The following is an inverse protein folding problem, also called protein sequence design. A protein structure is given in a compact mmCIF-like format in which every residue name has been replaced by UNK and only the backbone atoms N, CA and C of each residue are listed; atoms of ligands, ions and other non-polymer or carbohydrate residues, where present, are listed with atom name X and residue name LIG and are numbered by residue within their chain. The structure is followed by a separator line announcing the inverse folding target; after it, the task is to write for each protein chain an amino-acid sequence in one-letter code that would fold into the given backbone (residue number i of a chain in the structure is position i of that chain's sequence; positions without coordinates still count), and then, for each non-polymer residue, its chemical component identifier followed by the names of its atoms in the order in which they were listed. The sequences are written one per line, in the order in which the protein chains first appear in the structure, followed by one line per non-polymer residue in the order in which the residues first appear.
data_IF_258128513990
#
_entry.id   IF_258128513990
#
_cell.length_a   1.000
_cell.length_b   1.000
_cell.length_c   1.000
_cell.angle_alpha   90.00
_cell.angle_beta   90.00
_cell.angle_gamma   90.00
#
_symmetry.space_group_name_H-M   'P 1'
#
loop_
_entity.id
_entity.type
_entity.pdbx_description
1 polymer ?
#
# COMPACT_ATOMS: atom_id res chain seq x y z
N UNK A 1 -14.28 -43.66 3.87
CA UNK A 1 -14.43 -42.45 3.34
C UNK A 1 -14.01 -41.54 4.32
N UNK A 2 -13.53 -40.37 3.49
CA UNK A 2 -12.49 -39.94 3.97
C UNK A 2 -12.67 -39.30 5.75
N UNK A 3 -11.30 -39.35 6.27
CA UNK A 3 -11.17 -38.42 7.61
C UNK A 3 -10.46 -37.52 7.15
N UNK A 4 -11.64 -36.09 7.15
CA UNK A 4 -11.29 -35.04 6.74
C UNK A 4 -10.70 -33.76 8.08
N UNK A 5 -8.77 -34.31 7.60
CA UNK A 5 -8.36 -33.76 8.26
C UNK A 5 -7.83 -31.72 8.41
N UNK A 6 -8.36 -32.03 9.62
CA UNK A 6 -8.60 -30.53 10.06
C UNK A 6 -7.69 -29.45 9.99
N UNK A 7 -7.16 -28.74 9.53
CA UNK A 7 -5.93 -27.92 9.72
C UNK A 7 -6.52 -26.69 10.06
N UNK A 8 -6.71 -26.56 11.64
CA UNK A 8 -7.14 -25.71 12.42
C UNK A 8 -6.25 -24.77 13.16
N UNK A 9 -5.06 -25.50 14.14
CA UNK A 9 -4.42 -24.78 15.37
C UNK A 9 -3.16 -24.04 14.60
N UNK A 10 -2.45 -24.33 13.40
CA UNK A 10 -1.59 -23.60 12.76
C UNK A 10 -2.15 -22.12 12.57
N UNK A 11 -2.66 -22.55 11.26
CA UNK A 11 -3.53 -21.05 10.47
C UNK A 11 -3.69 -19.92 11.73
N UNK A 12 -4.87 -20.50 12.61
CA UNK A 12 -4.85 -19.54 13.70
C UNK A 12 -3.85 -18.93 14.59
N UNK A 13 -3.00 -19.28 14.79
CA UNK A 13 -1.68 -19.04 15.84
C UNK A 13 -0.83 -18.18 14.36
N UNK A 14 -0.83 -18.61 13.31
CA UNK A 14 0.33 -18.07 11.88
C UNK A 14 -0.82 -16.44 12.46
N UNK A 15 -2.33 -16.34 12.27
CA UNK A 15 -2.85 -14.99 11.97
C UNK A 15 -2.60 -13.87 13.40
N UNK A 16 -2.92 -15.02 14.43
CA UNK A 16 -2.81 -14.23 16.15
C UNK A 16 -1.06 -13.66 16.07
N UNK A 17 -0.27 -14.51 15.84
CA UNK A 17 1.26 -14.04 15.53
C UNK A 17 1.34 -13.08 14.29
N UNK A 18 0.92 -12.90 13.61
CA UNK A 18 0.86 -11.73 12.37
C UNK A 18 0.44 -10.46 12.93
N UNK A 19 -0.64 -10.69 13.79
CA UNK A 19 -1.02 -9.49 14.10
C UNK A 19 -0.87 -9.05 15.36
N UNK A 20 -0.02 -9.72 16.12
CA UNK A 20 0.85 -9.91 17.60
C UNK A 20 2.23 -8.94 17.60
N UNK A 21 3.11 -9.65 16.22
CA UNK A 21 4.80 -9.99 16.27
C UNK A 21 4.63 -8.51 15.26
N UNK A 22 4.28 -8.72 14.41
CA UNK A 22 4.14 -7.78 13.44
C UNK A 22 5.28 -8.32 12.18
N UNK A 23 5.32 -7.46 11.09
CA UNK A 23 6.06 -7.89 9.36
C UNK A 23 7.57 -8.50 9.78
N UNK A 24 8.60 -8.17 10.89
CA UNK A 24 9.68 -8.42 11.16
C UNK A 24 9.83 -9.83 11.85
N UNK A 25 8.93 -10.58 12.31
CA UNK A 25 9.13 -11.81 12.96
C UNK A 25 8.35 -13.14 12.05
N UNK A 26 7.75 -12.66 10.96
CA UNK A 26 7.11 -13.57 10.13
C UNK A 26 7.78 -14.02 8.73
N UNK A 27 8.20 -13.75 8.15
CA UNK A 27 9.27 -13.93 7.86
C UNK A 27 10.10 -15.09 8.18
N UNK A 28 10.76 -14.96 8.66
CA UNK A 28 11.49 -15.61 9.30
C UNK A 28 11.13 -17.28 9.86
N UNK A 29 10.04 -17.06 10.37
CA UNK A 29 9.18 -18.23 10.86
C UNK A 29 8.19 -18.90 9.93
N UNK A 30 8.44 -18.02 8.88
CA UNK A 30 7.61 -19.37 7.67
C UNK A 30 8.44 -19.89 6.95
N UNK A 31 10.20 -18.98 6.97
CA UNK A 31 10.75 -19.65 6.18
C UNK A 31 11.49 -21.09 6.78
N UNK A 32 10.91 -20.97 8.09
CA UNK A 32 11.49 -22.67 8.95
C UNK A 32 10.46 -23.73 8.82
N UNK A 33 9.30 -23.04 8.34
CA UNK A 33 8.11 -23.92 8.56
C UNK A 33 8.39 -25.39 7.32
N UNK A 34 7.95 -26.54 7.38
CA UNK A 34 8.31 -27.75 6.55
C UNK A 34 7.25 -27.41 5.19
N UNK A 35 7.68 -28.30 4.16
CA UNK A 35 6.98 -27.89 3.21
C UNK A 35 4.71 -28.45 3.39
N UNK A 36 5.14 -29.41 4.11
CA UNK A 36 2.96 -29.12 4.47
C UNK A 36 2.43 -28.13 4.96
N UNK A 37 3.37 -28.39 5.95
CA UNK A 37 2.86 -26.36 6.44
C UNK A 37 3.05 -25.45 5.73
N UNK A 38 3.87 -25.04 4.97
CA UNK A 38 3.57 -23.91 3.89
C UNK A 38 2.46 -24.13 2.89
N UNK A 39 2.25 -25.67 2.63
CA UNK A 39 1.21 -25.94 1.46
C UNK A 39 -0.15 -25.34 2.36
N UNK A 40 -0.44 -25.75 3.64
CA UNK A 40 -1.87 -25.86 4.87
C UNK A 40 -1.71 -24.13 4.67
N UNK A 41 -0.63 -23.60 5.00
CA UNK A 41 -0.48 -22.07 5.31
C UNK A 41 -0.94 -21.39 3.86
N UNK A 42 -0.53 -21.71 2.79
CA UNK A 42 -0.99 -21.42 1.69
C UNK A 42 -2.67 -21.05 1.63
N UNK A 43 -3.39 -22.26 1.60
CA UNK A 43 -4.69 -22.48 1.63
C UNK A 43 -5.27 -21.82 2.80
N UNK A 44 -4.98 -21.53 4.36
CA UNK A 44 -5.11 -20.68 4.51
C UNK A 44 -5.19 -19.32 4.11
N UNK A 45 -3.98 -18.53 3.59
CA UNK A 45 -3.92 -17.57 3.42
C UNK A 45 -4.82 -17.10 1.66
N UNK A 46 -5.11 -17.71 1.04
CA UNK A 46 -6.43 -17.54 0.40
C UNK A 46 -7.21 -17.57 0.84
N UNK A 47 -7.67 -17.90 1.95
CA UNK A 47 -9.38 -17.72 2.62
C UNK A 47 -8.91 -16.45 3.45
N UNK A 48 -7.90 -15.79 4.22
CA UNK A 48 -7.71 -14.97 4.76
C UNK A 48 -7.92 -13.43 3.42
N UNK A 49 -7.23 -13.96 2.42
CA UNK A 49 -7.01 -12.47 1.21
C UNK A 49 -8.69 -12.48 0.65
N UNK A 50 -9.41 -13.15 1.21
CA UNK A 50 -10.79 -12.76 0.68
C UNK A 50 -11.71 -11.98 1.49
N UNK A 51 -11.32 -11.75 2.98
CA UNK A 51 -11.30 -10.71 3.91
C UNK A 51 -10.47 -9.50 3.80
N UNK A 52 -11.18 -8.36 3.59
CA UNK A 52 -10.23 -6.91 3.84
C UNK A 52 -9.85 -6.46 5.02
N UNK A 53 -10.05 -6.75 5.98
CA UNK A 53 -9.32 -6.75 7.52
C UNK A 53 -8.14 -7.75 7.34
N UNK A 54 -8.42 -8.79 6.83
CA UNK A 54 -7.18 -9.89 7.01
C UNK A 54 -6.32 -9.68 5.45
N UNK A 55 -6.65 -9.20 4.83
CA UNK A 55 -5.71 -8.78 2.97
C UNK A 55 -3.99 -8.76 3.30
N UNK A 56 -3.71 -7.81 4.66
CA UNK A 56 -2.08 -7.66 4.53
C UNK A 56 -1.61 -8.60 4.73
N UNK A 57 -1.48 -9.63 6.12
CA UNK A 57 -1.17 -10.97 6.50
C UNK A 57 -1.14 -11.45 5.53
N UNK A 58 -2.42 -11.78 4.78
CA UNK A 58 -2.17 -12.76 3.67
C UNK A 58 -1.50 -12.34 2.49
N UNK A 59 -1.58 -11.46 2.29
CA UNK A 59 -0.64 -10.85 1.19
C UNK A 59 1.02 -10.98 1.53
N UNK A 60 1.09 -10.67 3.37
CA UNK A 60 2.35 -10.83 2.90
C UNK A 60 3.10 -12.46 3.20
N UNK A 61 2.22 -13.59 3.91
CA UNK A 61 2.20 -15.12 3.28
C UNK A 61 2.44 -15.44 1.85
N UNK A 62 1.31 -14.72 1.11
CA UNK A 62 1.32 -15.02 -0.78
C UNK A 62 2.67 -14.63 -1.11
N UNK A 63 3.09 -13.49 -0.65
CA UNK A 63 4.35 -13.28 -1.45
C UNK A 63 5.52 -14.10 -1.02
N UNK A 64 5.61 -13.89 0.51
CA UNK A 64 6.76 -15.32 0.76
C UNK A 64 7.09 -16.40 0.26
N UNK A 65 5.61 -17.66 -0.13
CA UNK A 65 5.24 -18.66 -0.55
C UNK A 65 5.00 -18.61 -2.07
N UNK A 66 5.19 -17.15 -2.44
CA UNK A 66 4.98 -17.45 -3.77
C UNK A 66 6.55 -17.39 -4.44
N UNK A 67 7.92 -16.82 -3.63
CA UNK A 67 9.22 -16.76 -3.80
C UNK A 67 9.46 -18.47 -3.94
N UNK A 68 9.27 -18.66 -2.95
CA UNK A 68 9.58 -20.65 -2.53
C UNK A 68 9.19 -21.00 -3.62
N UNK A 69 7.92 -20.97 -3.87
CA UNK A 69 7.70 -21.60 -5.27
C UNK A 69 8.17 -21.46 -6.57
N UNK A 70 8.68 -20.08 -6.53
CA UNK A 70 9.14 -20.02 -8.10
C UNK A 70 10.98 -20.26 -8.14
N UNK A 71 11.35 -20.65 -6.67
CA UNK A 71 12.46 -21.16 -6.59
C UNK A 71 12.63 -22.62 -7.05
N UNK A 72 11.56 -23.09 -6.79
CA UNK A 72 11.06 -24.48 -6.93
C UNK A 72 11.02 -25.71 -5.97
N UNK A 73 11.29 -24.75 -4.65
CA UNK A 73 11.44 -24.82 -2.89
C UNK A 73 9.51 -25.89 -2.86
N UNK A 74 9.22 -25.52 -3.09
CA UNK A 74 7.79 -25.57 -2.67
C UNK A 74 6.90 -26.10 -4.20
N UNK A 75 6.81 -27.52 -4.09
CA UNK A 75 6.11 -28.13 -5.01
C UNK A 75 4.49 -28.16 -3.89
N UNK A 76 3.72 -26.94 -5.00
CA UNK A 76 1.78 -27.00 -4.44
C UNK A 76 1.12 -27.54 -5.90
N UNK A 77 0.49 -29.18 -5.59
CA UNK A 77 -0.42 -29.45 -6.67
C UNK A 77 -1.61 -28.63 -6.82
N UNK A 78 -1.89 -28.11 -7.98
CA UNK A 78 -2.79 -27.23 -8.45
C UNK A 78 -2.88 -25.92 -8.21
N UNK A 79 -1.43 -25.56 -7.76
CA UNK A 79 -1.18 -23.93 -8.22
C UNK A 79 -1.82 -22.95 -8.79
N UNK A 80 -2.10 -23.26 -10.22
CA UNK A 80 -2.73 -23.10 -11.27
C UNK A 80 -4.33 -22.67 -10.19
N UNK A 81 -4.89 -23.62 -9.84
CA UNK A 81 -6.04 -23.00 -8.87
C UNK A 81 -6.37 -22.44 -8.11
N UNK A 82 -5.22 -22.30 -6.88
CA UNK A 82 -5.02 -21.51 -6.08
C UNK A 82 -4.86 -20.08 -6.68
N UNK A 83 -3.55 -20.03 -7.56
CA UNK A 83 -3.77 -18.22 -8.23
C UNK A 83 -5.22 -18.21 -8.88
N UNK A 84 -5.63 -18.48 -9.50
CA UNK A 84 -7.15 -18.21 -10.02
C UNK A 84 -7.99 -17.90 -9.26
N UNK A 85 -8.05 -18.22 -7.79
CA UNK A 85 -8.38 -17.94 -6.83
C UNK A 85 -8.03 -16.68 -5.84
N UNK A 86 -6.83 -16.64 -5.97
CA UNK A 86 -6.46 -15.45 -5.18
C UNK A 86 -5.70 -13.88 -6.33
N UNK A 87 -5.63 -14.23 -7.01
CA UNK A 87 -5.26 -13.17 -8.60
C UNK A 87 -6.58 -11.84 -8.41
N UNK A 88 -8.13 -12.28 -8.66
CA UNK A 88 -8.89 -11.41 -8.15
C UNK A 88 -8.99 -10.47 -7.20
N UNK A 89 -8.88 -10.98 -5.55
CA UNK A 89 -9.08 -10.38 -4.68
C UNK A 89 -7.94 -9.53 -4.28
N UNK A 90 -6.43 -10.14 -4.86
CA UNK A 90 -4.89 -9.34 -4.71
C UNK A 90 -5.69 -7.91 -5.93
N UNK A 91 -6.09 -7.94 -7.29
CA UNK A 91 -6.08 -6.89 -7.92
C UNK A 91 -7.51 -6.04 -7.39
N UNK A 92 -8.63 -6.24 -6.61
CA UNK A 92 -9.47 -5.35 -5.81
C UNK A 92 -8.61 -4.72 -4.52
N UNK A 93 -7.75 -5.37 -3.78
CA UNK A 93 -7.32 -4.70 -3.06
C UNK A 93 -6.10 -3.27 -3.42
N UNK A 94 -5.52 -3.83 -4.84
CA UNK A 94 -4.50 -3.57 -5.21
C UNK A 94 -5.29 -1.73 -5.67
N UNK A 95 -6.61 -2.01 -6.23
CA UNK A 95 -7.27 -0.77 -7.04
C UNK A 95 -7.78 -0.16 -5.38
N UNK A 96 -7.86 -0.60 -4.16
CA UNK A 96 -8.63 0.25 -3.26
C UNK A 96 -7.69 0.99 -2.64
N UNK A 97 -6.09 0.41 -2.47
CA UNK A 97 -5.40 0.94 -2.28
C UNK A 97 -4.59 2.44 -3.30
N UNK A 98 -4.90 1.67 -4.62
CA UNK A 98 -4.38 2.88 -5.76
C UNK A 98 -5.79 3.90 -5.08
N UNK A 99 -6.89 4.12 -5.03
CA UNK A 99 -7.98 4.99 -5.26
C UNK A 99 -7.61 6.26 -3.62
N UNK A 100 -7.19 5.25 -2.64
CA UNK A 100 -6.77 5.93 -0.96
C UNK A 100 -5.88 6.99 -1.50
N UNK A 101 -4.60 6.32 -2.10
CA UNK A 101 -3.36 7.00 -2.27
C UNK A 101 -4.11 8.58 -3.53
N UNK A 102 -4.62 8.24 -4.64
CA UNK A 102 -5.48 9.55 -5.31
C UNK A 102 -6.19 10.54 -4.14
N UNK A 103 -7.11 9.73 -3.44
CA UNK A 103 -7.66 10.53 -2.73
C UNK A 103 -6.46 11.08 -1.39
N UNK A 104 -5.54 10.97 -1.00
CA UNK A 104 -4.53 11.61 -0.26
C UNK A 104 -4.20 12.51 -1.26
N UNK A 105 -3.74 12.21 -2.65
CA UNK A 105 -2.98 13.83 -3.44
C UNK A 105 -4.21 14.36 -3.47
N UNK A 106 -5.28 14.69 -3.66
CA UNK A 106 -6.70 15.63 -3.92
C UNK A 106 -6.68 16.23 -1.94
N UNK A 107 -6.42 15.29 -1.13
CA UNK A 107 -6.28 15.81 0.18
C UNK A 107 -5.07 17.23 0.45
N UNK A 108 -3.98 16.71 -0.50
CA UNK A 108 -2.48 17.27 -0.50
C UNK A 108 -2.71 18.48 -0.95
N UNK A 109 -3.76 18.11 -2.48
CA UNK A 109 -4.27 19.74 -3.31
C UNK A 109 -4.19 20.57 -2.97
N UNK A 110 -5.70 20.58 -1.69
CA UNK A 110 -6.76 21.25 -1.27
C UNK A 110 -5.98 22.10 -0.06
N UNK A 111 -5.30 20.88 0.45
CA UNK A 111 -3.97 21.93 1.96
C UNK A 111 -3.24 22.69 1.26
N UNK A 112 -2.64 22.78 0.05
CA UNK A 112 -1.43 23.50 -0.92
C UNK A 112 -2.20 24.73 -1.28
N UNK A 113 -3.53 24.87 -1.68
CA UNK A 113 -4.57 25.97 -1.95
C UNK A 113 -4.71 26.65 -0.66
N UNK A 114 -5.45 25.79 0.02
CA UNK A 114 -5.72 26.82 1.68
C UNK A 114 -4.35 27.69 1.71
N UNK A 115 -3.73 26.65 1.93
CA UNK A 115 -2.78 27.56 2.49
C UNK A 115 -1.98 28.73 1.53
N UNK A 116 -2.09 28.39 0.35
CA UNK A 116 -1.46 29.49 -0.25
C UNK A 116 -2.63 30.69 -0.23
N UNK A 117 -4.04 30.43 -0.33
CA UNK A 117 -4.72 31.72 0.11
C UNK A 117 -4.84 32.53 1.57
N UNK A 118 -4.84 31.40 2.29
CA UNK A 118 -4.07 32.15 3.38
C UNK A 118 -2.84 32.91 3.49
N UNK A 119 -1.60 32.51 2.95
CA UNK A 119 -0.62 33.67 3.09
C UNK A 119 -0.80 34.99 1.76
N UNK A 120 -1.74 34.23 0.46
CA UNK A 120 -2.34 35.83 -0.26
C UNK A 120 -3.23 36.94 0.52
N UNK A 121 -4.13 36.32 1.44
CA UNK A 121 -4.85 37.12 1.90
C UNK A 121 -4.18 38.23 3.23
N UNK A 122 -3.00 37.36 3.56
CA UNK A 122 -2.23 37.98 5.29
C UNK A 122 -1.40 38.61 4.21
N UNK A 123 -0.71 38.71 2.54
CA UNK A 123 0.11 39.80 2.26
C UNK A 123 -0.83 41.22 2.08
N UNK A 124 -2.32 40.76 1.10
CA UNK A 124 -3.16 41.74 1.49
C UNK A 124 -3.80 43.16 2.35
N UNK A 125 -3.79 41.67 3.53
CA UNK A 125 -3.70 43.16 4.87
C UNK A 125 -3.19 43.87 5.13
N UNK A 126 -1.71 43.50 4.81
CA UNK A 126 -0.57 44.35 5.58
C UNK A 126 -0.28 45.53 4.60
N UNK A 127 -0.33 45.86 2.96
CA UNK A 127 -0.60 46.64 2.00
C UNK A 127 -1.94 47.44 2.71
N UNK A 128 -2.19 47.66 3.33
CA UNK A 128 -3.01 48.60 3.63
C UNK A 128 -3.38 49.57 4.75
N UNK A 129 -2.37 49.78 5.69
CA UNK A 129 -1.62 51.04 6.16
C UNK A 129 -0.64 51.34 5.97
N UNK A 130 -0.35 52.42 5.09
CA UNK A 130 0.65 53.31 5.31
C UNK A 130 1.36 54.27 3.85
N UNK A 131 0.62 55.16 3.13
CA UNK A 131 0.98 56.25 2.79
C UNK A 131 2.11 56.14 1.74
N UNK A 132 1.84 56.94 0.66
CA UNK A 132 2.48 58.03 -0.62
C UNK A 132 2.48 56.91 -1.76
N UNK A 133 2.26 58.48 -2.70
CA UNK A 133 2.38 58.14 -4.18
C UNK A 133 4.13 58.73 -4.35
N UNK A 134 4.85 57.94 -5.04
CA UNK A 134 6.05 58.79 -5.38
C UNK A 134 6.20 57.51 -6.98
N UNK A 135 6.18 58.36 -8.33
CA UNK A 135 6.36 57.46 -9.48
C UNK A 135 7.56 57.75 -9.76
N UNK A 136 8.55 56.40 -9.42
CA UNK A 136 10.07 56.37 -9.97
C UNK A 136 10.85 55.98 -9.27
N UNK A 137 10.79 54.33 -9.82
CA UNK A 137 11.97 53.19 -9.83
C UNK A 137 11.23 52.12 -10.23
N UNK A 138 11.67 51.73 -11.58
CA UNK A 138 11.83 50.39 -12.07
C UNK A 138 13.62 49.78 -12.16
N UNK A 139 13.23 48.63 -11.58
CA UNK A 139 14.38 48.23 -11.80
C UNK A 139 13.70 46.25 -12.90
N UNK A 140 14.10 46.49 -14.31
CA UNK A 140 14.57 45.50 -14.93
C UNK A 140 14.71 44.12 -14.00
N UNK A 141 14.20 42.99 -14.09
CA UNK A 141 14.80 41.57 -14.30
C UNK A 141 13.76 40.72 -14.79
N UNK A 142 14.13 40.51 -15.84
CA UNK A 142 13.55 39.49 -16.92
C UNK A 142 13.15 38.29 -16.58
N UNK A 143 12.06 37.44 -17.79
CA UNK A 143 11.82 36.27 -16.98
C UNK A 143 12.35 35.57 -18.15
N UNK A 144 13.59 34.99 -18.05
CA UNK A 144 13.99 33.70 -19.06
C UNK A 144 13.11 32.35 -19.03
N UNK A 145 12.44 32.70 -20.39
CA UNK A 145 12.30 31.37 -21.07
C UNK A 145 12.83 30.54 -20.93
N UNK A 146 12.81 28.99 -20.18
CA UNK A 146 13.25 27.80 -21.08
C UNK A 146 11.85 26.99 -20.94
N UNK A 147 11.65 26.24 -21.89
CA UNK A 147 10.00 25.70 -22.57
C UNK A 147 10.20 24.15 -21.77
N UNK A 148 8.84 23.79 -21.90
CA UNK A 148 8.67 22.42 -21.28
C UNK A 148 9.44 21.36 -21.22
N UNK A 149 9.19 20.10 -20.43
CA UNK A 149 9.33 19.05 -20.90
C UNK A 149 9.47 17.74 -19.26
N UNK A 150 8.79 16.77 -19.51
CA UNK A 150 8.76 15.87 -18.86
C UNK A 150 8.28 15.48 -17.14
N UNK A 151 7.06 14.89 -17.28
CA UNK A 151 6.37 14.80 -15.82
C UNK A 151 4.87 14.41 -16.27
#
# INVERSE_FOLDING_TARGET
MGSVASPSFAGLKCQDEVIKKGKAGLEDTIRQLHADQKESLLKCASVWNTSSKNCHPAQLVISILLDDIAIGELKTPGLSSFLEGVIPYTERHFNRLTQLLQDLHFLQYTETCMQRHTMTNGRALRQGNGLNHDPGDTPSFIPEEVPGSIW
#
